data_IF_761853276051
#
_entry.id   IF_761853276051
#
_cell.length_a   1.000
_cell.length_b   1.000
_cell.length_c   1.000
_cell.angle_alpha   90.00
_cell.angle_beta   90.00
_cell.angle_gamma   90.00
#
_symmetry.space_group_name_H-M   'P 1'
#
loop_
_entity.id
_entity.type
_entity.pdbx_description
1 polymer ?
#
# COMPACT_ATOMS: atom_id res chain seq x y z
N UNK A 1 19.27 2.70 0.37
CA UNK A 1 18.76 3.50 -1.31
C UNK A 1 19.07 5.11 -1.12
N UNK A 2 19.09 5.71 -2.51
CA UNK A 2 19.56 7.16 -2.94
C UNK A 2 18.10 7.26 -3.41
N UNK A 3 17.76 6.95 -4.48
CA UNK A 3 16.40 6.98 -5.12
C UNK A 3 15.28 6.64 -4.89
N UNK A 4 14.31 6.18 -4.68
CA UNK A 4 13.16 5.65 -5.20
C UNK A 4 12.13 6.03 -6.27
N UNK A 5 11.00 5.33 -6.54
CA UNK A 5 10.26 5.39 -7.45
C UNK A 5 8.71 4.91 -6.21
N UNK A 6 7.86 5.87 -6.66
CA UNK A 6 6.21 5.76 -5.66
C UNK A 6 5.26 5.83 -6.59
N UNK A 7 4.53 5.17 -6.49
CA UNK A 7 3.06 4.96 -6.86
C UNK A 7 2.16 5.14 -5.57
N UNK A 8 1.06 5.62 -6.03
CA UNK A 8 0.13 5.76 -4.59
C UNK A 8 0.65 6.73 -3.79
N UNK A 9 1.10 7.43 -3.85
CA UNK A 9 1.59 8.56 -2.93
C UNK A 9 0.63 9.78 -2.91
N UNK A 10 -0.79 9.48 -3.63
CA UNK A 10 -1.74 10.77 -2.80
C UNK A 10 -2.95 9.73 -1.69
N UNK A 11 -2.28 8.19 -1.62
CA UNK A 11 -2.79 8.25 -0.67
C UNK A 11 -2.25 7.98 0.87
N UNK A 12 -3.39 7.61 2.02
CA UNK A 12 -2.80 8.03 3.57
C UNK A 12 -1.34 7.44 3.88
N UNK A 13 -0.97 5.95 3.36
CA UNK A 13 0.16 5.41 3.71
C UNK A 13 1.35 5.90 2.40
N UNK A 14 0.91 6.34 1.22
CA UNK A 14 1.85 6.93 -0.10
C UNK A 14 1.95 8.10 0.70
N UNK A 15 1.58 9.02 0.81
CA UNK A 15 1.69 9.88 1.52
C UNK A 15 3.06 10.34 2.28
N UNK A 16 2.46 9.08 3.67
CA UNK A 16 3.25 9.21 4.67
C UNK A 16 4.98 8.50 4.62
N UNK A 17 4.53 6.92 3.16
CA UNK A 17 6.05 6.95 3.05
C UNK A 17 7.13 8.29 1.89
N UNK A 18 6.31 8.92 1.64
CA UNK A 18 7.03 9.93 0.51
C UNK A 18 7.41 11.25 1.65
N UNK A 19 7.23 11.72 2.62
CA UNK A 19 7.18 12.28 3.79
C UNK A 19 8.56 10.78 4.80
N UNK A 20 8.57 10.21 4.93
CA UNK A 20 9.75 8.90 5.24
C UNK A 20 10.68 9.37 4.57
N UNK A 21 11.07 8.80 3.29
CA UNK A 21 11.81 8.88 2.23
C UNK A 21 12.30 10.48 2.22
N UNK A 22 11.47 11.56 2.32
CA UNK A 22 12.23 13.04 2.62
C UNK A 22 13.19 13.01 3.98
N UNK A 23 12.39 12.27 4.71
CA UNK A 23 13.35 12.52 5.87
C UNK A 23 14.40 11.69 5.96
N UNK A 24 14.84 10.88 5.45
CA UNK A 24 15.90 9.92 4.84
C UNK A 24 16.45 10.35 3.82
N UNK A 25 16.69 11.51 3.49
CA UNK A 25 17.43 12.12 2.37
C UNK A 25 17.67 10.88 0.79
N UNK A 26 16.18 10.48 0.48
CA UNK A 26 15.93 9.98 -0.63
C UNK A 26 15.37 10.66 -1.34
N UNK A 27 16.16 10.64 -2.46
CA UNK A 27 15.57 11.38 -3.90
C UNK A 27 14.40 10.55 -4.63
N UNK A 28 12.78 10.82 -4.80
CA UNK A 28 11.78 10.20 -4.90
C UNK A 28 11.22 10.82 -6.42
N UNK A 29 10.96 9.98 -7.33
CA UNK A 29 9.64 9.85 -8.00
C UNK A 29 8.60 9.21 -7.89
N UNK A 30 7.83 10.29 -7.51
CA UNK A 30 5.98 10.05 -7.66
C UNK A 30 5.34 9.90 -8.87
N UNK A 31 4.94 8.86 -9.39
CA UNK A 31 3.91 8.82 -10.35
C UNK A 31 2.58 8.68 -10.32
N UNK A 32 1.98 9.51 -10.62
CA UNK A 32 0.44 9.89 -10.48
C UNK A 32 -0.35 10.09 -11.39
N UNK A 33 -1.75 9.64 -11.72
CA UNK A 33 -2.40 9.77 -12.87
C UNK A 33 -2.71 11.52 -12.96
N UNK A 34 -2.93 11.53 -14.01
CA UNK A 34 -3.62 12.85 -14.67
C UNK A 34 -5.00 13.11 -14.02
N UNK A 35 -4.89 14.43 -13.31
CA UNK A 35 -5.95 14.81 -12.06
C UNK A 35 -6.05 14.27 -10.62
N UNK A 36 -5.16 13.49 -10.69
CA UNK A 36 -4.95 12.69 -8.84
C UNK A 36 -4.48 14.05 -7.98
N UNK A 37 -4.82 13.72 -7.09
CA UNK A 37 -4.61 14.96 -5.90
C UNK A 37 -3.53 15.15 -5.51
N UNK A 38 -2.50 16.05 -6.11
CA UNK A 38 -0.76 16.46 -6.12
C UNK A 38 -0.64 17.00 -5.09
N UNK A 39 -1.78 17.78 -4.47
CA UNK A 39 -2.04 18.78 -3.10
C UNK A 39 -1.33 18.08 -1.67
N UNK A 40 -1.58 16.81 -2.09
CA UNK A 40 -1.30 15.75 -0.63
C UNK A 40 0.32 15.30 -1.05
N UNK A 41 0.87 15.66 -2.05
CA UNK A 41 2.20 15.16 -1.98
C UNK A 41 2.68 16.29 -1.44
N UNK A 42 4.02 16.08 -0.86
CA UNK A 42 4.57 16.74 -0.07
C UNK A 42 5.65 17.72 -1.18
N UNK A 43 5.33 19.23 -1.02
CA UNK A 43 6.81 19.89 -1.83
C UNK A 43 8.00 20.00 -1.05
N UNK A 44 8.45 19.18 -1.97
CA UNK A 44 10.05 19.44 -0.85
C UNK A 44 11.46 19.29 -2.84
N UNK A 45 12.33 19.56 -2.20
CA UNK A 45 13.45 20.14 -3.71
C UNK A 45 13.55 17.94 -4.18
N UNK A 46 13.84 16.99 -2.74
CA UNK A 46 13.95 15.58 -3.22
C UNK A 46 13.04 14.72 -3.81
N UNK A 47 11.48 15.87 -4.26
CA UNK A 47 10.62 15.07 -4.79
C UNK A 47 10.17 15.84 -6.43
N UNK A 48 9.99 14.77 -7.06
CA UNK A 48 9.95 15.08 -9.00
C UNK A 48 8.62 14.26 -8.52
N UNK A 49 7.34 15.03 -9.44
CA UNK A 49 6.35 14.26 -10.12
C UNK A 49 6.07 13.85 -11.31
N UNK A 50 5.68 12.81 -11.49
CA UNK A 50 5.63 12.65 -13.03
C UNK A 50 4.23 12.32 -13.30
N UNK A 51 3.18 12.24 -14.50
CA UNK A 51 2.03 11.73 -14.67
C UNK A 51 2.12 10.67 -15.55
N UNK A 52 1.62 9.39 -15.12
CA UNK A 52 1.75 7.99 -14.89
C UNK A 52 0.41 7.24 -14.37
N UNK A 53 -0.60 6.79 -15.14
CA UNK A 53 -1.38 6.30 -14.28
C UNK A 53 -1.68 4.67 -14.70
N UNK A 54 -2.09 3.65 -13.64
CA UNK A 54 -1.70 2.76 -14.00
C UNK A 54 -1.54 1.65 -15.57
N UNK A 55 -2.72 1.84 -16.33
CA UNK A 55 -2.97 1.54 -17.73
C UNK A 55 -1.83 2.19 -18.37
N UNK A 56 -1.03 2.99 -18.05
CA UNK A 56 0.31 3.78 -19.03
C UNK A 56 1.15 3.43 -18.65
N UNK A 57 1.67 2.98 -17.63
CA UNK A 57 3.19 2.08 -17.20
C UNK A 57 3.56 1.40 -18.36
N UNK A 58 3.26 0.73 -19.11
CA UNK A 58 3.64 -0.33 -20.37
C UNK A 58 4.22 0.69 -21.05
N UNK A 59 3.94 1.68 -21.30
CA UNK A 59 4.18 2.82 -22.38
C UNK A 59 5.15 4.05 -21.81
N UNK A 60 5.14 4.04 -20.19
CA UNK A 60 6.09 5.18 -20.03
C UNK A 60 7.60 4.97 -19.82
N UNK A 61 7.98 5.87 -20.39
CA UNK A 61 9.92 6.29 -20.59
C UNK A 61 9.92 7.00 -19.44
N UNK A 62 11.76 6.06 -19.43
CA UNK A 62 12.83 7.43 -18.18
C UNK A 62 13.44 7.96 -19.30
N UNK A 63 12.99 9.18 -19.60
CA UNK A 63 13.62 10.43 -20.86
C UNK A 63 14.68 10.95 -20.07
N UNK A 64 14.77 11.05 -18.98
CA UNK A 64 16.06 11.76 -18.43
C UNK A 64 17.22 10.20 -17.78
N UNK A 65 17.01 9.37 -18.25
CA UNK A 65 17.99 8.15 -18.25
C UNK A 65 18.47 8.28 -16.35
N UNK A 66 17.53 8.68 -15.65
CA UNK A 66 17.94 8.24 -14.14
C UNK A 66 17.89 6.76 -13.67
N UNK A 67 18.52 6.64 -13.06
CA UNK A 67 18.31 4.98 -12.07
C UNK A 67 17.81 5.21 -10.84
N UNK A 68 16.83 4.59 -10.61
CA UNK A 68 16.45 4.24 -9.32
C UNK A 68 16.84 2.88 -8.66
N UNK A 69 17.28 3.14 -7.46
CA UNK A 69 17.37 1.42 -6.44
C UNK A 69 15.89 0.90 -6.07
N UNK A 70 14.97 1.21 -5.86
CA UNK A 70 13.82 1.04 -5.44
C UNK A 70 12.32 1.36 -6.10
N UNK A 71 11.48 0.57 -6.55
CA UNK A 71 10.27 0.61 -6.47
C UNK A 71 9.12 0.38 -5.77
N UNK A 72 8.58 1.40 -5.24
CA UNK A 72 6.93 1.30 -3.80
C UNK A 72 6.00 1.31 -4.74
N UNK A 73 5.75 -0.14 -5.24
CA UNK A 73 4.06 -0.37 -5.69
C UNK A 73 2.79 0.29 -4.70
N UNK A 74 2.50 1.34 -4.87
CA UNK A 74 0.97 1.52 -3.43
C UNK A 74 0.18 1.41 -4.38
N UNK A 75 -0.07 1.75 -5.51
CA UNK A 75 -1.40 2.36 -6.49
C UNK A 75 -2.35 0.89 -6.47
N UNK A 76 -3.26 0.80 -6.15
CA UNK A 76 -4.57 0.13 -6.84
C UNK A 76 -5.94 0.77 -7.38
N UNK A 77 -6.48 0.15 -8.13
CA UNK A 77 -7.56 1.00 -8.61
C UNK A 77 -9.01 -0.32 -7.72
N UNK A 78 -9.84 1.01 -7.37
CA UNK A 78 -11.01 0.26 -6.06
C UNK A 78 -10.66 -0.56 -5.12
N UNK A 79 -9.95 -0.71 -4.31
CA UNK A 79 -9.71 -0.87 -3.16
C UNK A 79 -11.01 -0.96 -2.05
N UNK A 80 -12.24 -0.11 -2.08
CA UNK A 80 -12.85 0.09 -1.63
C UNK A 80 -14.78 -0.30 -2.19
N UNK A 81 -15.65 -0.84 -0.92
CA UNK A 81 -16.90 -0.38 -1.53
C UNK A 81 -17.04 -1.87 -2.87
N UNK A 82 -17.97 -1.05 -3.70
CA UNK A 82 -18.51 -1.79 -4.21
C UNK A 82 -17.60 -2.85 -5.57
N UNK A 83 -16.35 -1.80 -6.06
CA UNK A 83 -14.88 -1.69 -6.91
C UNK A 83 -14.06 -3.34 -6.63
N UNK A 84 -14.60 -3.55 -4.87
CA UNK A 84 -13.56 -4.74 -4.49
C UNK A 84 -14.17 -5.89 -4.75
N UNK A 85 -14.97 -6.22 -5.84
CA UNK A 85 -15.94 -7.22 -6.51
C UNK A 85 -16.10 -7.07 -7.91
N UNK A 86 -15.84 -6.12 -8.50
CA UNK A 86 -15.20 -5.52 -9.73
C UNK A 86 -14.24 -6.32 -10.19
N UNK A 87 -14.56 -8.03 -11.17
CA UNK A 87 -14.06 -8.98 -11.19
C UNK A 87 -12.62 -8.80 -12.45
N UNK A 88 -13.13 -7.03 -13.35
CA UNK A 88 -12.34 -7.05 -14.78
C UNK A 88 -11.94 -6.34 -13.86
N UNK A 89 -11.99 -5.16 -13.03
CA UNK A 89 -11.32 -4.19 -12.90
C UNK A 89 -10.32 -4.43 -12.01
N UNK A 90 -10.44 -5.49 -10.86
CA UNK A 90 -9.54 -6.42 -10.31
C UNK A 90 -8.04 -7.01 -10.52
N UNK A 91 -9.10 -7.38 -12.22
CA UNK A 91 -7.60 -8.66 -13.11
C UNK A 91 -7.37 -7.33 -13.70
N UNK A 92 -7.23 -6.38 -14.13
CA UNK A 92 -6.91 -4.95 -14.75
C UNK A 92 -5.43 -4.78 -13.51
N UNK A 93 -6.01 -4.48 -12.38
CA UNK A 93 -4.56 -4.35 -11.30
C UNK A 93 -3.72 -5.06 -11.26
N UNK A 94 -4.13 -6.65 -11.43
CA UNK A 94 -2.98 -8.05 -11.33
C UNK A 94 -2.08 -7.34 -12.90
N UNK A 95 -2.62 -6.95 -13.65
CA UNK A 95 -1.85 -6.27 -14.88
C UNK A 95 -0.71 -5.34 -14.78
N UNK A 96 -1.50 -4.23 -14.35
CA UNK A 96 -1.05 -3.16 -13.78
C UNK A 96 0.06 -3.31 -12.92
N UNK A 97 0.19 -4.15 -11.82
CA UNK A 97 1.37 -5.18 -10.86
C UNK A 97 2.13 -5.39 -11.71
N UNK A 98 1.86 -6.21 -12.54
CA UNK A 98 3.02 -7.06 -13.44
C UNK A 98 3.71 -5.72 -14.06
N UNK A 99 2.96 -4.55 -15.15
CA UNK A 99 3.52 -3.70 -16.06
C UNK A 99 4.31 -2.41 -15.15
N UNK A 100 3.95 -2.50 -13.43
CA UNK A 100 5.06 -1.43 -12.62
C UNK A 100 5.92 -2.31 -12.57
N UNK A 101 6.30 -3.80 -12.29
CA UNK A 101 7.54 -4.16 -12.16
C UNK A 101 8.25 -3.94 -13.15
N UNK A 102 7.82 -4.24 -14.34
CA UNK A 102 8.59 -4.26 -16.06
C UNK A 102 9.02 -2.76 -15.91
N UNK A 103 8.24 -1.81 -15.65
CA UNK A 103 8.93 -0.11 -15.53
C UNK A 103 10.38 -0.53 -14.21
N UNK A 104 9.30 -0.98 -13.05
CA UNK A 104 10.84 -0.87 -12.48
C UNK A 104 12.41 -1.01 -12.86
N UNK A 105 12.03 -2.34 -13.75
CA UNK A 105 13.33 -2.84 -14.50
C UNK A 105 13.66 -1.59 -15.56
N UNK A 106 12.83 -1.13 -16.24
CA UNK A 106 13.73 -0.36 -17.54
C UNK A 106 14.75 0.77 -16.72
N UNK A 107 13.65 1.51 -15.19
CA UNK A 107 14.09 2.60 -14.40
C UNK A 107 15.15 2.47 -14.03
N UNK A 108 15.75 1.08 -14.03
CA UNK A 108 17.47 0.32 -13.37
C UNK A 108 16.76 0.01 -11.74
N UNK A 109 15.61 -0.26 -11.32
CA UNK A 109 15.49 -0.73 -10.17
C UNK A 109 15.74 -2.35 -9.34
N UNK A 110 16.81 -2.52 -8.76
CA UNK A 110 17.05 -3.38 -8.25
C UNK A 110 16.03 -4.25 -6.84
N UNK A 111 15.61 -3.45 -6.90
CA UNK A 111 14.29 -4.00 -6.23
C UNK A 111 12.83 -3.24 -5.97
N UNK A 112 12.05 -4.17 -5.89
CA UNK A 112 10.32 -3.97 -5.94
C UNK A 112 9.49 -4.15 -4.78
N UNK A 113 9.06 -3.18 -4.24
CA UNK A 113 8.32 -3.51 -2.88
C UNK A 113 6.46 -3.00 -2.98
N UNK A 114 5.82 -4.44 -3.19
CA UNK A 114 4.60 -4.02 -3.72
C UNK A 114 3.89 -4.20 -2.18
N UNK A 115 2.37 -3.53 -2.48
CA UNK A 115 1.32 -3.27 -0.77
C UNK A 115 0.72 -4.89 -1.31
N UNK A 116 0.68 -5.37 -0.32
CA UNK A 116 -0.26 -6.88 -0.30
C UNK A 116 -1.56 -6.06 0.70
N UNK A 117 -2.23 -6.90 0.91
CA UNK A 117 -3.53 -6.58 1.75
C UNK A 117 -3.84 -8.16 3.27
N UNK A 118 -4.11 -8.03 4.15
CA UNK A 118 -5.03 -8.60 4.61
C UNK A 118 -5.68 -9.47 4.23
N UNK A 119 -6.75 -8.87 3.18
CA UNK A 119 -7.32 -9.68 2.67
C UNK A 119 -7.13 -10.55 1.71
N UNK A 120 -5.99 -11.10 1.05
CA UNK A 120 -5.21 -12.03 1.02
C UNK A 120 -5.44 -13.01 1.56
N UNK A 121 -5.69 -13.44 2.99
CA UNK A 121 -5.75 -14.02 4.03
C UNK A 121 -7.26 -14.91 4.23
N UNK A 122 -8.07 -13.67 3.66
CA UNK A 122 -9.37 -14.01 4.12
C UNK A 122 -9.99 -13.67 5.92
N UNK A 123 -11.11 -14.26 6.02
CA UNK A 123 -11.55 -14.09 7.32
C UNK A 123 -10.70 -15.49 8.13
N UNK A 124 -10.16 -14.14 9.00
CA UNK A 124 -9.86 -15.79 10.35
C UNK A 124 -10.54 -16.10 11.19
N UNK A 125 -10.53 -16.87 11.76
CA UNK A 125 -10.96 -17.53 12.99
C UNK A 125 -10.50 -16.63 14.40
N UNK A 126 -11.38 -16.36 15.30
CA UNK A 126 -11.41 -15.92 16.37
C UNK A 126 -10.16 -16.45 17.47
N UNK A 127 -8.58 -15.88 17.79
CA UNK A 127 -7.34 -16.49 18.43
C UNK A 127 -6.47 -16.68 16.75
N UNK A 128 -6.93 -16.79 15.85
CA UNK A 128 -5.74 -17.24 14.82
C UNK A 128 -4.80 -15.40 14.88
N UNK A 129 -3.45 -14.94 15.09
CA UNK A 129 -2.75 -14.49 14.60
C UNK A 129 -2.28 -14.72 12.93
N UNK A 130 -2.15 -13.64 12.44
CA UNK A 130 -1.53 -13.45 10.98
C UNK A 130 -0.46 -13.27 10.94
N UNK A 131 0.25 -14.03 10.40
CA UNK A 131 1.88 -14.13 9.95
C UNK A 131 1.95 -13.98 8.37
N UNK A 132 3.51 -14.20 7.88
CA UNK A 132 4.16 -14.20 6.58
C UNK A 132 3.32 -15.74 6.09
N UNK A 133 3.28 -16.28 6.80
CA UNK A 133 3.36 -18.22 6.26
C UNK A 133 1.70 -18.48 6.81
N UNK A 134 0.98 -17.46 7.00
CA UNK A 134 -0.59 -18.08 7.18
C UNK A 134 -0.71 -18.68 5.99
N UNK A 135 -1.97 -19.31 6.07
CA UNK A 135 -2.73 -19.52 4.60
C UNK A 135 -3.39 -18.62 4.33
N UNK A 136 -3.48 -18.12 3.10
CA UNK A 136 -4.51 -17.88 2.13
C UNK A 136 -5.47 -17.82 1.63
N UNK A 137 -6.68 -17.71 2.13
CA UNK A 137 -8.46 -17.68 1.72
C UNK A 137 -9.15 -16.57 1.03
N UNK A 138 -8.75 -15.66 0.26
CA UNK A 138 -9.45 -14.66 0.25
C UNK A 138 -10.61 -14.72 -0.11
N UNK A 139 -11.90 -13.90 0.31
CA UNK A 139 -13.50 -14.07 -0.03
C UNK A 139 -13.67 -13.49 -1.10
N UNK A 140 -12.67 -12.34 -1.63
CA UNK A 140 -13.82 -11.33 -1.96
C UNK A 140 -12.41 -11.15 -3.50
N UNK A 141 -12.95 -9.98 -4.51
CA UNK A 141 -12.33 -10.02 -5.61
C UNK A 141 -10.99 -9.54 -5.29
N UNK A 142 -10.66 -8.80 -4.22
CA UNK A 142 -9.74 -7.83 -4.18
C UNK A 142 -8.85 -8.47 -3.73
N UNK A 143 -9.19 -9.51 -2.56
CA UNK A 143 -8.17 -9.96 -1.81
C UNK A 143 -7.39 -11.18 -2.97
N UNK A 144 -8.35 -11.90 -3.88
CA UNK A 144 -7.70 -12.56 -5.01
C UNK A 144 -7.13 -11.68 -5.41
N UNK A 145 -6.97 -10.44 -6.49
CA UNK A 145 -6.34 -10.26 -7.22
C UNK A 145 -4.72 -9.53 -6.15
N UNK A 146 -4.84 -9.00 -4.82
CA UNK A 146 -4.04 -8.72 -3.97
C UNK A 146 -2.76 -9.97 -3.84
N UNK A 147 -3.31 -11.03 -3.54
CA UNK A 147 -2.84 -12.45 -3.61
C UNK A 147 -2.18 -13.01 -4.61
N UNK A 148 -2.86 -12.92 -5.98
CA UNK A 148 -2.18 -13.22 -7.72
C UNK A 148 -1.43 -12.09 -7.54
N UNK A 149 -1.35 -10.99 -7.34
CA UNK A 149 -0.36 -9.88 -7.63
C UNK A 149 0.62 -10.42 -7.55
N UNK A 150 0.92 -10.30 -5.62
CA UNK A 150 2.03 -10.46 -4.77
C UNK A 150 3.08 -11.88 -5.41
N UNK A 151 1.91 -12.98 -5.84
CA UNK A 151 2.81 -14.36 -6.68
C UNK A 151 3.20 -13.71 -8.01
N UNK A 152 2.54 -13.74 -8.26
CA UNK A 152 2.85 -13.42 -9.96
C UNK A 152 4.26 -12.27 -10.06
N UNK A 153 3.86 -11.04 -9.56
CA UNK A 153 5.13 -10.45 -9.82
C UNK A 153 6.80 -10.64 -8.90
N UNK A 154 6.53 -11.62 -7.55
CA UNK A 154 7.46 -12.38 -7.08
C UNK A 154 8.15 -13.26 -8.11
N UNK A 155 7.21 -14.13 -9.45
CA UNK A 155 7.79 -14.68 -9.97
C UNK A 155 8.85 -13.89 -11.20
N UNK A 156 8.06 -12.90 -11.54
CA UNK A 156 8.54 -11.93 -12.83
C UNK A 156 9.47 -10.87 -12.08
N UNK A 157 9.67 -10.60 -11.08
CA UNK A 157 10.93 -10.06 -10.30
C UNK A 157 12.09 -11.35 -10.40
N UNK A 158 11.83 -12.28 -10.02
CA UNK A 158 12.68 -13.31 -10.28
C UNK A 158 13.65 -13.65 -11.70
N UNK A 159 12.78 -13.48 -12.54
CA UNK A 159 13.47 -13.58 -13.85
C UNK A 159 13.37 -12.20 -14.87
N UNK A 160 13.16 -11.37 -13.85
CA UNK A 160 14.19 -10.21 -14.48
C UNK A 160 15.10 -9.52 -13.30
N UNK A 161 15.77 -10.53 -12.28
CA UNK A 161 16.89 -10.32 -11.59
C UNK A 161 16.67 -9.51 -11.02
N UNK A 162 15.81 -9.36 -10.24
CA UNK A 162 15.20 -8.08 -9.07
C UNK A 162 14.87 -8.66 -7.71
N UNK A 163 15.17 -8.10 -6.56
CA UNK A 163 15.10 -8.51 -5.30
C UNK A 163 13.22 -7.92 -5.17
N UNK A 164 12.76 -8.58 -4.85
CA UNK A 164 11.16 -8.95 -4.49
C UNK A 164 10.56 -8.82 -2.83
N UNK A 165 9.63 -8.18 -2.74
CA UNK A 165 9.22 -7.78 -1.14
C UNK A 165 7.74 -7.66 -1.45
N UNK A 166 6.73 -8.26 -0.64
CA UNK A 166 5.85 -8.20 -0.48
C UNK A 166 5.18 -7.65 0.79
N UNK A 167 4.69 -6.39 0.88
CA UNK A 167 4.16 -5.75 2.45
C UNK A 167 2.81 -5.87 2.62
N UNK A 168 2.65 -6.63 3.43
CA UNK A 168 0.93 -7.21 3.75
C UNK A 168 0.18 -6.60 4.54
N UNK A 169 -0.60 -4.89 4.07
CA UNK A 169 -0.83 -4.16 5.12
C UNK A 169 -1.84 -4.53 6.15
N UNK A 170 -2.00 -4.64 7.63
CA UNK A 170 -3.44 -5.02 7.74
C UNK A 170 -4.48 -4.36 8.25
N UNK A 171 -4.52 -3.11 8.79
CA UNK A 171 -5.55 -1.54 9.34
C UNK A 171 -4.50 -0.43 9.09
N UNK A 172 -4.49 0.21 8.58
CA UNK A 172 -4.13 2.08 8.30
C UNK A 172 -4.70 2.43 8.90
N UNK A 173 -4.53 3.34 10.01
CA UNK A 173 -4.99 4.50 10.18
C UNK A 173 -3.89 5.85 10.50
N UNK A 174 -4.21 7.14 10.06
CA UNK A 174 -3.74 8.18 10.45
C UNK A 174 -3.89 9.12 9.61
N UNK A 175 -3.36 10.33 9.44
CA UNK A 175 -3.47 11.50 8.57
C UNK A 175 -3.59 11.39 6.95
N UNK A 176 -4.31 12.04 6.32
CA UNK A 176 -4.67 11.48 5.16
C UNK A 176 -5.39 10.22 4.96
N UNK A 177 -5.75 9.54 6.02
CA UNK A 177 -7.05 8.35 5.48
C UNK A 177 -8.45 9.08 5.09
N UNK A 178 -8.84 8.40 4.32
CA UNK A 178 -10.41 8.36 3.86
C UNK A 178 -11.63 8.81 5.08
N UNK A 179 -12.09 9.85 4.59
CA UNK A 179 -13.31 10.51 5.48
C UNK A 179 -14.25 9.29 6.01
N UNK A 180 -14.11 8.12 5.39
CA UNK A 180 -15.29 7.28 5.03
C UNK A 180 -14.84 6.16 5.76
N UNK A 181 -13.38 6.26 6.28
CA UNK A 181 -12.98 4.94 7.36
C UNK A 181 -14.01 5.27 8.79
N UNK A 182 -13.76 3.87 9.24
CA UNK A 182 -14.29 3.57 10.91
C UNK A 182 -13.66 4.81 11.58
N UNK A 183 -12.40 4.94 11.67
CA UNK A 183 -11.38 5.67 12.48
C UNK A 183 -11.69 7.37 11.90
N UNK A 184 -11.72 7.36 10.97
CA UNK A 184 -11.98 9.13 10.57
C UNK A 184 -13.24 10.07 10.47
N UNK A 185 -14.23 8.83 10.32
CA UNK A 185 -15.78 9.32 10.24
C UNK A 185 -15.92 9.24 11.75
N UNK A 186 -15.94 8.36 12.88
CA UNK A 186 -15.87 8.77 13.60
C UNK A 186 -15.10 10.23 14.56
N UNK A 187 -13.64 10.16 14.72
CA UNK A 187 -13.49 11.74 14.74
C UNK A 187 -14.29 12.58 14.34
N UNK A 188 -14.68 12.65 12.81
CA UNK A 188 -14.79 14.27 12.30
C UNK A 188 -16.23 14.29 12.67
N UNK A 189 -17.41 13.53 13.23
CA UNK A 189 -18.44 13.18 13.68
C UNK A 189 -18.58 14.13 15.24
N UNK A 190 -17.35 13.02 15.62
CA UNK A 190 -17.47 13.65 17.71
C UNK A 190 -16.83 15.30 17.63
N UNK A 191 -16.11 16.14 16.66
CA UNK A 191 -15.79 17.47 15.90
C UNK A 191 -16.65 18.00 15.66
N UNK A 192 -17.79 17.68 15.53
CA UNK A 192 -18.76 17.85 14.73
C UNK A 192 -19.85 18.14 15.83
N UNK A 193 -19.80 17.62 17.03
CA UNK A 193 -21.01 17.58 17.82
C UNK A 193 -21.87 16.22 17.64
N UNK A 194 -21.70 15.24 16.03
CA UNK A 194 -22.58 14.78 15.70
C UNK A 194 -22.68 13.25 16.87
N UNK A 195 -23.40 12.67 16.82
CA UNK A 195 -23.96 11.10 17.61
C UNK A 195 -23.07 9.92 16.56
N UNK A 196 -22.67 8.81 16.69
CA UNK A 196 -22.07 8.02 16.27
C UNK A 196 -22.93 6.47 16.66
N UNK A 197 -23.71 6.00 15.71
CA UNK A 197 -24.20 4.69 15.92
C UNK A 197 -22.86 3.35 15.23
N UNK A 198 -22.66 2.62 16.43
CA UNK A 198 -21.94 1.61 16.16
C UNK A 198 -22.90 0.09 16.44
N UNK A 199 -21.99 -0.72 15.82
CA UNK A 199 -22.47 -2.29 15.99
C UNK A 199 -21.71 -2.53 17.71
N UNK A 200 -21.94 -3.70 18.20
CA UNK A 200 -21.33 -4.04 19.52
C UNK A 200 -20.20 -3.70 19.83
N UNK A 201 -19.13 -3.97 18.05
CA UNK A 201 -17.66 -3.75 18.56
C UNK A 201 -17.51 -4.75 19.11
N UNK A 202 -17.67 -6.19 18.90
CA UNK A 202 -16.64 -6.95 19.61
C UNK A 202 -15.86 -7.31 18.81
N UNK A 203 -15.79 -7.47 17.49
CA UNK A 203 -14.65 -8.19 16.44
C UNK A 203 -13.36 -7.81 16.99
N UNK A 204 -12.29 -8.37 16.64
CA UNK A 204 -11.03 -7.92 17.06
C UNK A 204 -10.34 -7.43 15.85
N UNK A 205 -9.43 -6.25 15.78
CA UNK A 205 -9.00 -5.55 15.34
C UNK A 205 -7.58 -5.28 15.20
N UNK A 206 -6.38 -5.25 14.29
CA UNK A 206 -5.09 -4.89 14.07
C UNK A 206 -5.01 -3.37 13.57
N UNK A 207 -4.88 -1.85 14.45
CA UNK A 207 -4.61 -0.93 13.42
C UNK A 207 -3.32 -0.31 13.86
N UNK A 208 -3.22 0.30 12.63
CA UNK A 208 -1.52 0.79 12.75
C UNK A 208 -1.35 1.71 11.92
N UNK A 209 -0.35 2.75 12.73
CA UNK A 209 -0.38 3.82 11.97
C UNK A 209 0.12 4.34 10.95
N UNK A 210 -0.34 5.09 9.93
CA UNK A 210 0.38 4.98 8.63
C UNK A 210 1.78 5.75 8.55
N UNK A 211 2.62 6.35 9.38
CA UNK A 211 4.05 6.42 9.71
C UNK A 211 4.59 5.22 9.72
N UNK A 212 4.11 4.60 10.78
CA UNK A 212 4.83 2.78 10.77
C UNK A 212 4.79 2.36 10.28
N UNK A 213 4.15 2.22 9.44
CA UNK A 213 3.64 1.34 8.19
C UNK A 213 4.56 1.95 7.07
N UNK A 214 4.74 3.33 6.99
CA UNK A 214 5.96 3.74 5.71
C UNK A 214 7.21 3.54 6.44
N UNK A 215 7.64 3.63 7.75
CA UNK A 215 8.90 3.18 8.19
C UNK A 215 9.04 1.91 7.83
N UNK A 216 8.24 0.75 8.10
CA UNK A 216 7.90 -0.47 7.48
C UNK A 216 8.37 -1.11 6.43
N UNK A 217 7.86 0.07 5.29
CA UNK A 217 7.98 -0.18 3.72
C UNK A 217 9.73 0.74 3.61
N UNK A 218 10.16 1.32 4.37
CA UNK A 218 11.03 1.62 4.23
C UNK A 218 12.45 0.65 4.62
N UNK A 219 12.01 0.22 5.46
CA UNK A 219 13.06 -0.79 6.01
C UNK A 219 12.50 -2.01 5.25
N UNK A 220 12.06 -2.61 5.05
CA UNK A 220 11.89 -3.80 3.90
C UNK A 220 12.41 -3.46 2.83
N UNK A 221 12.55 -2.71 1.82
CA UNK A 221 13.71 -2.31 0.99
C UNK A 221 15.11 -1.88 1.20
N UNK A 222 15.57 -1.29 2.49
CA UNK A 222 16.78 -1.51 2.87
C UNK A 222 17.50 -2.85 3.13
N UNK A 223 16.74 -3.26 4.01
CA UNK A 223 17.52 -4.79 5.08
C UNK A 223 15.81 -5.85 4.67
N UNK A 224 15.33 -5.61 3.93
CA UNK A 224 14.32 -6.87 3.62
C UNK A 224 14.26 -7.97 2.58
N UNK A 225 14.27 -9.35 3.16
CA UNK A 225 15.09 -10.44 2.58
C UNK A 225 14.28 -10.87 1.20
N UNK A 226 15.10 -10.69 -0.08
CA UNK A 226 14.62 -11.27 -1.38
C UNK A 226 13.21 -12.79 -1.38
N UNK A 227 11.89 -12.13 -1.94
CA UNK A 227 10.98 -13.08 -1.90
C UNK A 227 10.14 -12.99 -0.48
N UNK A 228 10.44 -11.94 0.45
CA UNK A 228 9.98 -12.10 1.74
C UNK A 228 8.61 -11.46 1.84
N UNK A 229 6.85 -11.85 2.59
CA UNK A 229 6.08 -11.49 2.94
C UNK A 229 6.53 -11.13 4.49
N UNK A 230 6.00 -9.66 4.38
CA UNK A 230 5.86 -8.98 6.00
C UNK A 230 4.62 -8.86 6.17
N UNK A 231 4.04 -8.88 7.30
CA UNK A 231 3.06 -8.81 7.44
C UNK A 231 2.97 -7.41 8.91
N UNK A 232 2.23 -6.39 7.91
CA UNK A 232 2.13 -5.06 8.92
C UNK A 232 1.35 -4.90 9.60
N UNK A 233 1.03 -5.26 11.04
CA UNK A 233 0.44 -4.69 12.11
C UNK A 233 0.74 -4.28 13.01
N UNK A 234 0.68 -3.58 14.02
CA UNK A 234 1.02 -3.79 15.47
C UNK A 234 1.07 -4.73 16.38
N UNK A 235 0.75 -5.63 16.27
CA UNK A 235 0.74 -7.03 17.29
C UNK A 235 -0.17 -7.05 18.07
N UNK A 236 -0.76 -5.55 18.63
CA UNK A 236 -1.79 -5.57 19.68
C UNK A 236 -3.49 -5.50 19.09
N UNK A 237 -4.19 -7.08 19.13
CA UNK A 237 -5.55 -6.70 18.99
C UNK A 237 -6.57 -6.66 20.12
N UNK A 238 -7.40 -5.45 20.14
CA UNK A 238 -8.12 -5.03 20.61
C UNK A 238 -9.57 -5.22 19.83
N UNK A 239 -10.73 -5.04 20.49
CA UNK A 239 -12.10 -5.27 20.26
C UNK A 239 -12.51 -3.66 19.68
N UNK A 240 -13.12 -3.33 18.63
CA UNK A 240 -13.24 -2.43 17.62
C UNK A 240 -13.89 -1.54 18.95
N UNK A 241 -14.98 -2.00 19.98
CA UNK A 241 -15.07 -1.23 20.96
C UNK A 241 -14.20 -0.47 21.42
N UNK A 242 -13.04 -0.99 22.04
CA UNK A 242 -11.96 -0.71 22.63
C UNK A 242 -11.43 0.87 21.99
N UNK A 243 -11.42 0.50 20.72
CA UNK A 243 -11.12 1.54 19.51
C UNK A 243 -11.69 3.01 19.72
N UNK A 244 -12.68 2.61 19.68
CA UNK A 244 -13.98 3.27 19.47
C UNK A 244 -13.98 4.30 20.83
N UNK A 245 -14.23 3.81 22.19
CA UNK A 245 -13.78 4.01 23.39
C UNK A 245 -12.77 5.25 23.47
N UNK A 246 -11.29 4.82 22.46
CA UNK A 246 -10.25 5.70 23.34
C UNK A 246 -10.34 6.85 21.78
N UNK A 247 -11.25 6.97 21.39
CA UNK A 247 -11.59 8.21 19.97
C UNK A 247 -12.27 9.40 21.01
#
# INVERSE_FOLDING_TARGET
MKKAIVTGATGAVGTALVNKLISENVETLVLVRKGGRVNKIPQNPLVKIAYCSLDEMADFQNTDNEKYDVMFHLAWAGPYGKDRNDMFLQTDNIKNELEAVKLAKRFGCETFVGAGSQAENGRLKDGEKVSPTSPTNPDNGYGIAKLAAGKMSRILCSQLGMKHIWCRILSAYGPGDGAHTMVMSTIIKFLNGEDCDFTPGEQKWDFLYNGDIANAFYLAAEKGKNGAIYTLGSGKTKSLKDYITTI
#
